data_IF_322148774284
#
_entry.id   IF_322148774284
#
_cell.length_a   1.000
_cell.length_b   1.000
_cell.length_c   1.000
_cell.angle_alpha   90.00
_cell.angle_beta   90.00
_cell.angle_gamma   90.00
#
_symmetry.space_group_name_H-M   'P 1'
#
loop_
_entity.id
_entity.type
_entity.pdbx_description
1 polymer ?
#
# COMPACT_ATOMS: atom_id res chain seq x y z
N UNK A 1 24.20 -19.91 -15.48
CA UNK A 1 22.64 -20.20 -16.45
C UNK A 1 23.12 -18.59 -16.99
N UNK A 2 22.67 -18.58 -18.16
CA UNK A 2 23.02 -17.43 -18.91
C UNK A 2 21.78 -16.59 -19.12
N UNK A 3 21.62 -15.10 -18.81
CA UNK A 3 19.98 -14.65 -18.93
C UNK A 3 19.84 -13.64 -20.19
N UNK A 4 21.39 -13.56 -20.88
CA UNK A 4 21.88 -13.02 -22.45
C UNK A 4 20.39 -13.25 -23.73
N UNK A 5 19.95 -12.33 -23.81
CA UNK A 5 18.45 -12.72 -24.80
C UNK A 5 19.17 -13.24 -25.95
N UNK A 6 18.78 -13.56 -26.89
CA UNK A 6 19.28 -14.33 -28.39
C UNK A 6 18.95 -12.57 -28.99
N UNK A 7 19.94 -12.70 -29.93
CA UNK A 7 20.32 -11.64 -30.98
C UNK A 7 18.78 -10.80 -31.73
N UNK A 8 18.17 -9.91 -31.41
CA UNK A 8 17.25 -9.61 -31.71
C UNK A 8 15.80 -9.95 -31.18
N UNK A 9 16.13 -10.86 -30.09
CA UNK A 9 14.83 -11.01 -29.32
C UNK A 9 15.01 -9.99 -28.08
N UNK A 10 13.28 -9.72 -27.64
CA UNK A 10 13.63 -8.17 -26.60
C UNK A 10 13.83 -9.06 -24.90
N UNK A 11 14.24 -8.57 -23.94
CA UNK A 11 14.93 -9.21 -23.06
C UNK A 11 13.35 -8.72 -21.54
N UNK A 12 13.48 -9.74 -21.43
CA UNK A 12 12.23 -10.11 -20.59
C UNK A 12 12.46 -9.45 -19.01
N UNK A 13 11.79 -8.10 -18.88
CA UNK A 13 12.77 -8.23 -17.04
C UNK A 13 10.90 -7.72 -16.28
N UNK A 14 10.88 -8.45 -15.42
CA UNK A 14 9.51 -8.14 -14.53
C UNK A 14 10.48 -7.19 -13.63
N UNK A 15 9.54 -5.70 -13.30
CA UNK A 15 10.19 -5.09 -12.30
C UNK A 15 9.53 -4.71 -10.88
N UNK A 16 7.92 -4.79 -11.18
CA UNK A 16 7.49 -5.04 -9.95
C UNK A 16 5.88 -5.54 -10.06
N UNK A 17 5.75 -5.53 -8.78
CA UNK A 17 4.11 -6.02 -8.90
C UNK A 17 3.22 -5.09 -7.84
N UNK A 18 2.26 -4.50 -8.06
CA UNK A 18 1.66 -3.11 -7.56
C UNK A 18 0.57 -3.23 -7.21
N UNK A 19 0.17 -3.53 -6.00
CA UNK A 19 -1.16 -3.33 -5.45
C UNK A 19 -1.91 -2.87 -6.24
N UNK A 20 -3.40 -2.78 -6.74
CA UNK A 20 -4.50 -1.67 -7.08
C UNK A 20 -5.71 -1.73 -6.24
N UNK A 21 -5.75 -0.25 -5.88
CA UNK A 21 -7.26 -0.41 -5.10
C UNK A 21 -8.40 0.66 -6.02
N UNK A 22 -9.49 -0.11 -5.97
CA UNK A 22 -10.70 0.41 -6.25
C UNK A 22 -11.36 2.04 -5.41
N UNK A 23 -11.42 2.62 -6.07
CA UNK A 23 -11.73 3.99 -4.92
C UNK A 23 -12.97 4.56 -5.56
N UNK A 24 -13.49 5.32 -5.18
CA UNK A 24 -15.14 6.19 -5.23
C UNK A 24 -13.94 7.55 -5.86
N UNK A 25 -13.27 8.31 -5.11
CA UNK A 25 -12.58 9.55 -5.29
C UNK A 25 -11.06 9.32 -4.96
N UNK A 26 -10.37 9.46 -6.00
CA UNK A 26 -8.99 9.02 -6.14
C UNK A 26 -8.07 10.11 -5.72
N UNK A 27 -8.46 11.38 -6.08
CA UNK A 27 -7.79 12.95 -5.24
C UNK A 27 -7.61 12.63 -3.87
N UNK A 28 -8.59 12.29 -3.48
CA UNK A 28 -8.83 12.54 -1.52
C UNK A 28 -8.79 10.95 -1.34
N UNK A 29 -8.68 10.09 -1.99
CA UNK A 29 -7.48 9.18 -1.59
C UNK A 29 -6.00 9.44 -1.29
N UNK A 30 -5.71 9.86 -2.42
CA UNK A 30 -4.51 10.27 -2.44
C UNK A 30 -4.08 10.94 -1.43
N UNK A 31 -4.69 12.22 -1.33
CA UNK A 31 -4.26 13.50 -0.25
C UNK A 31 -4.03 12.56 0.79
N UNK A 32 -4.76 11.78 1.72
CA UNK A 32 -5.12 11.37 2.56
C UNK A 32 -3.50 10.28 3.04
N UNK A 33 -3.11 9.48 1.50
CA UNK A 33 -2.08 8.55 1.81
C UNK A 33 -0.72 9.79 2.05
N UNK A 34 -0.60 11.39 1.09
CA UNK A 34 0.32 11.76 1.48
C UNK A 34 0.45 12.53 2.65
N UNK A 35 -0.81 12.49 3.44
CA UNK A 35 -0.95 13.21 4.81
C UNK A 35 -0.70 12.63 5.94
N UNK A 36 -0.91 11.35 6.17
CA UNK A 36 -0.72 10.42 7.03
C UNK A 36 -0.06 9.23 7.06
N UNK A 37 0.66 8.88 5.50
CA UNK A 37 1.76 7.63 5.66
C UNK A 37 2.64 7.95 4.76
N UNK A 38 3.00 9.23 3.99
CA UNK A 38 3.64 9.83 3.71
C UNK A 38 4.01 9.23 2.16
N UNK A 39 3.00 8.93 1.14
CA UNK A 39 2.89 8.73 0.31
C UNK A 39 2.94 9.90 -0.77
N UNK A 40 3.54 10.30 -1.70
CA UNK A 40 3.61 11.11 -2.90
C UNK A 40 2.81 10.58 -4.05
N UNK A 41 2.11 11.56 -4.60
CA UNK A 41 1.60 11.06 -6.05
C UNK A 41 2.38 11.38 -7.22
N UNK A 42 2.62 10.05 -7.67
CA UNK A 42 4.19 10.10 -8.56
C UNK A 42 3.31 10.53 -9.96
N UNK A 43 2.07 9.98 -10.20
CA UNK A 43 1.06 10.21 -11.37
C UNK A 43 -0.25 10.38 -11.50
N UNK A 44 -1.07 10.90 -12.21
CA UNK A 44 -2.20 11.12 -12.58
C UNK A 44 -2.80 11.19 -13.75
N UNK A 45 -4.12 10.54 -13.82
CA UNK A 45 -4.71 11.13 -15.09
C UNK A 45 -6.32 11.28 -14.87
N UNK A 46 -7.18 11.87 -15.54
CA UNK A 46 -6.78 13.08 -16.60
C UNK A 46 -5.61 14.15 -15.56
N UNK A 47 -4.99 15.24 -16.23
CA UNK A 47 -4.58 16.00 -15.58
C UNK A 47 -5.16 17.08 -14.42
N UNK A 48 -6.52 17.28 -14.32
CA UNK A 48 -6.82 17.55 -13.00
C UNK A 48 -8.26 16.96 -13.18
N UNK A 49 -8.96 17.19 -11.68
CA UNK A 49 -10.06 15.99 -10.76
C UNK A 49 -10.62 16.54 -11.58
N UNK A 50 -12.09 14.96 -11.55
CA UNK A 50 -11.75 13.97 -11.15
C UNK A 50 -11.07 12.90 -11.33
N UNK A 51 -9.85 12.63 -10.82
CA UNK A 51 -8.64 11.51 -11.01
C UNK A 51 -9.79 10.05 -11.43
N UNK A 52 -9.33 9.72 -12.94
CA UNK A 52 -9.62 7.98 -12.97
C UNK A 52 -8.25 7.00 -12.17
N UNK A 53 -7.08 7.54 -12.37
CA UNK A 53 -6.07 6.91 -11.95
C UNK A 53 -4.80 7.61 -11.03
N UNK A 54 -4.13 7.47 -10.20
CA UNK A 54 -3.24 7.84 -9.55
C UNK A 54 -2.25 6.48 -9.11
N UNK A 55 -1.01 7.24 -9.45
CA UNK A 55 0.08 6.57 -8.62
C UNK A 55 0.57 6.79 -7.60
N UNK A 56 0.88 6.32 -5.87
CA UNK A 56 1.38 6.77 -4.74
C UNK A 56 2.82 5.95 -4.97
N UNK A 57 3.75 6.90 -4.13
CA UNK A 57 4.91 5.77 -4.16
C UNK A 57 5.23 6.45 -2.64
N UNK A 58 5.85 5.84 -2.00
CA UNK A 58 6.71 6.29 -0.76
C UNK A 58 8.13 5.28 -1.00
N UNK A 59 9.50 5.84 -1.19
CA UNK A 59 10.66 4.70 -1.72
C UNK A 59 9.89 4.25 -2.68
N UNK A 60 10.40 2.52 -2.73
CA UNK A 60 10.07 1.88 -3.59
C UNK A 60 8.97 1.20 -3.51
N UNK A 61 7.97 1.85 -2.86
CA UNK A 61 6.76 0.73 -2.78
C UNK A 61 5.94 1.87 -3.70
N UNK A 62 4.86 0.90 -4.52
CA UNK A 62 4.04 1.68 -5.38
C UNK A 62 2.74 1.07 -4.57
N UNK A 63 1.60 2.22 -4.59
CA UNK A 63 -0.40 1.90 -5.17
C UNK A 63 -0.63 2.45 -5.99
N UNK A 64 -1.58 1.83 -6.55
CA UNK A 64 -2.36 2.35 -7.77
C UNK A 64 -3.60 2.54 -7.12
N UNK A 65 -4.49 3.42 -7.53
CA UNK A 65 -5.98 3.77 -7.18
C UNK A 65 -6.50 3.72 -8.30
N UNK A 66 -7.88 3.65 -9.17
CA UNK A 66 -8.69 3.39 -9.87
C UNK A 66 -10.11 3.79 -9.44
N UNK A 67 -10.57 4.42 -10.08
CA UNK A 67 -11.76 5.46 -9.76
C UNK A 67 -12.55 4.45 -10.44
N UNK A 68 -13.43 3.91 -9.43
CA UNK A 68 -15.45 3.56 -9.83
C UNK A 68 -15.96 4.29 -9.11
N UNK A 69 -16.50 4.93 -9.62
CA UNK A 69 -17.64 5.80 -8.99
C UNK A 69 -18.72 5.05 -8.73
N UNK A 70 -18.87 5.23 -7.10
CA UNK A 70 -19.73 5.28 -6.01
C UNK A 70 -19.26 3.76 -5.06
N UNK A 71 -18.17 2.77 -5.56
CA UNK A 71 -17.67 1.49 -5.29
C UNK A 71 -17.45 1.44 -3.43
N UNK A 72 -17.92 1.02 -3.32
CA UNK A 72 -17.57 0.34 -1.85
C UNK A 72 -17.17 -1.02 -1.65
N UNK A 73 -15.46 -1.17 -0.93
CA UNK A 73 -14.67 -2.13 -0.78
C UNK A 73 -15.63 -3.13 0.49
N UNK A 74 -15.91 -4.42 0.44
CA UNK A 74 -16.32 -5.11 1.23
C UNK A 74 -15.51 -5.12 1.91
N UNK A 75 -15.91 -5.60 3.33
CA UNK A 75 -14.91 -5.72 4.36
C UNK A 75 -15.20 -6.79 4.49
N UNK A 76 -13.60 -7.50 4.29
CA UNK A 76 -13.25 -9.17 4.39
C UNK A 76 -12.38 -9.55 5.58
N UNK A 77 -12.37 -8.40 6.65
CA UNK A 77 -11.43 -8.45 7.48
C UNK A 77 -11.59 -9.50 8.44
N UNK A 78 -12.90 -10.24 8.49
CA UNK A 78 -13.72 -11.25 9.50
C UNK A 78 -13.44 -12.99 8.90
N UNK A 79 -12.87 -12.54 7.93
CA UNK A 79 -12.78 -13.67 7.12
C UNK A 79 -11.59 -14.83 7.55
N UNK A 80 -10.61 -14.55 8.27
CA UNK A 80 -9.45 -15.46 9.29
C UNK A 80 -9.80 -14.51 10.39
N UNK A 81 -9.61 -15.61 11.54
CA UNK A 81 -8.78 -14.82 13.05
C UNK A 81 -7.15 -14.13 12.81
N UNK A 82 -6.74 -14.86 12.45
CA UNK A 82 -5.71 -13.99 12.37
C UNK A 82 -5.40 -12.82 11.60
N UNK A 83 -6.61 -12.51 10.77
CA UNK A 83 -6.90 -11.06 10.31
C UNK A 83 -6.75 -11.38 8.56
N UNK A 84 -7.18 -10.31 7.84
CA UNK A 84 -6.61 -10.32 6.63
C UNK A 84 -6.38 -8.66 6.03
N UNK A 85 -5.71 -8.46 4.55
CA UNK A 85 -5.03 -7.70 4.69
C UNK A 85 -5.39 -7.16 3.14
N UNK A 86 -5.04 -6.42 2.90
CA UNK A 86 -5.26 -5.88 0.90
C UNK A 86 -3.45 -5.79 0.30
N UNK A 87 -3.18 -5.51 1.33
CA UNK A 87 -1.34 -5.15 0.43
C UNK A 87 -0.35 -5.30 2.06
N UNK A 88 0.40 -5.67 1.82
CA UNK A 88 1.70 -6.39 3.16
C UNK A 88 3.27 -4.89 2.26
N UNK A 89 3.31 -4.19 3.11
CA UNK A 89 4.54 -3.16 2.75
C UNK A 89 5.61 -3.67 3.99
N UNK A 90 6.57 -4.17 3.04
CA UNK A 90 7.77 -4.69 3.72
C UNK A 90 8.70 -3.48 3.89
N UNK A 91 9.43 -2.98 5.26
CA UNK A 91 10.26 -1.90 5.24
C UNK A 91 10.96 -2.04 6.48
N UNK A 92 12.15 -1.79 6.63
CA UNK A 92 13.06 -1.38 8.01
C UNK A 92 12.30 0.17 8.80
N UNK A 93 12.42 -0.25 10.17
CA UNK A 93 11.96 0.94 10.66
C UNK A 93 10.90 1.11 11.31
N UNK A 94 9.94 -0.01 10.88
CA UNK A 94 8.76 -0.42 11.15
C UNK A 94 8.67 0.47 12.54
N UNK A 95 9.06 0.23 13.55
CA UNK A 95 8.89 0.81 14.80
C UNK A 95 8.85 2.14 14.85
N UNK A 96 9.75 2.91 14.55
CA UNK A 96 9.93 4.41 14.14
C UNK A 96 8.76 4.68 12.93
N UNK A 97 8.15 4.51 13.11
CA UNK A 97 7.12 4.65 11.68
C UNK A 97 6.04 4.36 12.34
N UNK A 98 5.51 3.33 13.41
CA UNK A 98 4.69 3.22 14.30
C UNK A 98 4.36 4.30 15.03
N UNK A 99 5.61 4.85 15.71
CA UNK A 99 5.95 5.86 16.70
C UNK A 99 5.24 6.88 15.82
N UNK A 100 5.33 7.37 14.76
CA UNK A 100 4.46 8.36 13.80
C UNK A 100 3.43 8.44 14.05
N UNK A 101 2.57 7.43 13.47
CA UNK A 101 0.97 7.30 13.90
C UNK A 101 0.59 6.40 14.75
N UNK A 102 0.83 5.90 15.71
CA UNK A 102 0.11 5.21 17.39
C UNK A 102 -0.89 6.23 17.90
N UNK A 103 -1.78 5.93 17.87
CA UNK A 103 -3.14 6.39 18.66
C UNK A 103 -4.04 7.39 17.88
N UNK A 104 -3.90 6.96 16.47
CA UNK A 104 -4.62 7.39 15.32
C UNK A 104 -5.83 6.74 14.91
N UNK A 105 -6.69 7.34 14.84
CA UNK A 105 -7.80 6.19 14.41
C UNK A 105 -8.14 5.32 13.31
N UNK A 106 -6.89 5.53 12.70
CA UNK A 106 -6.72 4.53 11.00
C UNK A 106 -5.65 3.47 11.82
N UNK A 107 -5.04 3.56 12.39
CA UNK A 107 -4.67 2.01 13.23
C UNK A 107 -5.68 1.15 13.66
N UNK A 108 -5.42 0.29 12.46
CA UNK A 108 -6.75 -0.93 12.71
C UNK A 108 -6.15 -2.66 13.75
N UNK A 109 -4.70 -2.62 13.94
CA UNK A 109 -4.11 -3.47 14.67
C UNK A 109 -2.71 -2.76 15.10
N UNK A 110 -2.52 -2.86 16.46
CA UNK A 110 -1.09 -2.31 16.98
C UNK A 110 0.24 -3.39 16.36
N UNK A 111 1.29 -2.36 16.79
CA UNK A 111 2.66 -2.82 16.70
C UNK A 111 2.97 -4.26 16.99
N UNK A 112 3.00 -5.34 16.90
CA UNK A 112 3.19 -6.30 17.88
C UNK A 112 4.30 -7.46 17.11
N UNK A 113 4.89 -8.48 17.56
CA UNK A 113 5.64 -9.38 16.65
C UNK A 113 5.11 -10.56 16.55
N UNK A 114 4.94 -11.22 15.31
CA UNK A 114 4.70 -12.31 14.37
C UNK A 114 5.49 -13.26 14.88
N UNK A 115 4.74 -14.51 15.36
CA UNK A 115 5.58 -16.03 15.55
C UNK A 115 6.57 -16.09 14.67
N UNK A 116 6.37 -15.64 13.33
CA UNK A 116 7.41 -15.44 12.73
C UNK A 116 8.77 -14.54 12.11
N UNK A 117 8.59 -13.56 13.21
CA UNK A 117 9.81 -12.41 13.73
C UNK A 117 9.28 -11.28 13.80
N UNK A 118 9.06 -10.89 12.14
CA UNK A 118 8.59 -9.62 11.57
C UNK A 118 7.65 -8.80 13.02
N UNK A 119 7.68 -7.71 13.09
CA UNK A 119 7.08 -6.69 13.78
C UNK A 119 6.05 -6.33 12.66
N UNK A 120 4.56 -6.22 13.48
CA UNK A 120 4.12 -5.58 11.91
C UNK A 120 2.55 -5.00 12.79
N UNK A 121 2.18 -3.41 12.07
CA UNK A 121 1.25 -3.12 12.49
C UNK A 121 0.20 -2.68 11.08
N UNK A 122 -1.23 -2.60 11.31
CA UNK A 122 -2.57 -2.72 10.63
C UNK A 122 -3.01 -1.08 10.35
N UNK A 123 -2.71 -0.72 8.68
CA UNK A 123 -3.57 0.85 9.02
C UNK A 123 -4.59 0.15 7.77
N UNK A 124 -5.82 0.75 8.67
CA UNK A 124 -7.51 1.09 7.45
C UNK A 124 -7.34 2.64 6.71
N UNK A 125 -7.30 2.27 5.29
CA UNK A 125 -7.66 3.55 4.95
C UNK A 125 -8.82 3.79 4.87
N UNK A 126 -9.74 5.43 4.28
CA UNK A 126 -11.00 5.95 4.05
C UNK A 126 -11.86 5.40 3.31
N UNK A 127 -11.01 3.86 2.78
CA UNK A 127 -11.93 3.40 1.62
C UNK A 127 -12.27 1.93 1.96
N UNK A 128 -11.60 1.79 3.50
CA UNK A 128 -11.43 -0.02 4.05
C UNK A 128 -10.31 -0.60 3.54
N UNK A 129 -9.39 -0.15 2.74
CA UNK A 129 -8.56 -1.10 1.95
C UNK A 129 -7.56 -1.29 3.97
N UNK A 130 -6.96 -2.64 4.03
CA UNK A 130 -6.12 -2.85 4.84
C UNK A 130 -4.91 -2.89 4.71
N UNK A 131 -3.69 -2.44 5.42
CA UNK A 131 -1.89 -2.31 4.95
C UNK A 131 -1.74 -2.99 6.09
N UNK A 132 -0.52 -4.07 6.12
CA UNK A 132 0.56 -4.29 6.80
C UNK A 132 1.45 -3.63 6.51
N UNK A 133 2.09 -2.95 7.84
CA UNK A 133 3.35 -2.25 7.34
C UNK A 133 4.23 -3.68 8.11
N UNK A 134 5.08 -4.36 7.79
CA UNK A 134 6.18 -5.52 8.71
C UNK A 134 7.54 -5.21 8.10
N UNK A 135 8.64 -5.75 9.47
CA UNK A 135 9.73 -5.57 9.25
C UNK A 135 10.62 -6.08 10.49
N UNK A 136 11.64 -5.69 10.56
CA UNK A 136 12.52 -5.49 12.04
C UNK A 136 12.59 -4.43 12.32
N UNK A 137 11.75 -4.65 14.05
CA UNK A 137 11.62 -3.42 14.74
C UNK A 137 12.99 -2.09 15.01
N UNK A 138 14.75 -3.01 14.85
CA UNK A 138 15.49 -2.41 14.84
C UNK A 138 15.97 -1.73 13.89
N UNK A 139 15.79 -2.00 12.69
CA UNK A 139 15.92 -1.38 11.33
C UNK A 139 15.40 -0.34 11.01
#
# INVERSE_FOLDING_TARGET
MSDSPSPGSPEIRIRSAVPTFLVDDVGATARWYAEHLGFRTAGHFPSSEPYAYASLMRGPAELMLLRVAGYRKPDLSGLRPEGSWDAYIRMDGVGAFYETVRGRDFIHAPLVKRPYGDWEFEVRDPNGYVLVFGGDVDL
#
